data_IF_312083587253
#
_entry.id   IF_312083587253
#
_cell.length_a   1.000
_cell.length_b   1.000
_cell.length_c   1.000
_cell.angle_alpha   90.00
_cell.angle_beta   90.00
_cell.angle_gamma   90.00
#
_symmetry.space_group_name_H-M   'P 1'
#
loop_
_entity.id
_entity.type
_entity.pdbx_description
1 polymer ?
#
# COMPACT_ATOMS: atom_id res chain seq x y z
N UNK A 1 54.07 12.93 -32.47
CA UNK A 1 53.71 12.19 -31.37
C UNK A 1 52.14 12.20 -30.95
N UNK A 2 51.07 11.95 -31.95
CA UNK A 2 50.14 12.96 -31.83
C UNK A 2 49.59 11.72 -30.66
N UNK A 3 48.82 12.52 -29.73
CA UNK A 3 48.31 11.94 -28.54
C UNK A 3 46.27 11.67 -28.59
N UNK A 4 46.26 9.95 -29.10
CA UNK A 4 45.16 9.26 -28.84
C UNK A 4 44.33 8.65 -27.30
N UNK A 5 44.85 9.26 -26.49
CA UNK A 5 44.91 8.57 -24.90
C UNK A 5 43.94 8.92 -24.24
N UNK A 6 43.16 10.07 -24.87
CA UNK A 6 42.21 11.16 -24.10
C UNK A 6 40.94 10.40 -24.02
N UNK A 7 40.58 9.82 -24.93
CA UNK A 7 39.01 8.90 -25.03
C UNK A 7 38.73 7.71 -23.94
N UNK A 8 39.73 6.87 -24.33
CA UNK A 8 40.11 5.53 -23.65
C UNK A 8 40.00 5.85 -22.32
N UNK A 9 40.94 6.98 -21.66
CA UNK A 9 41.08 7.21 -20.32
C UNK A 9 39.57 8.07 -19.82
N UNK A 10 38.90 8.56 -20.61
CA UNK A 10 37.32 9.23 -19.90
C UNK A 10 36.76 8.09 -19.77
N UNK A 11 36.40 6.80 -20.89
CA UNK A 11 35.53 5.99 -20.64
C UNK A 11 35.87 4.99 -19.30
N UNK A 12 37.48 4.53 -18.85
CA UNK A 12 37.63 4.04 -18.43
C UNK A 12 37.33 4.60 -16.82
N UNK A 13 37.61 6.10 -16.44
CA UNK A 13 36.86 6.78 -15.33
C UNK A 13 36.15 6.71 -15.03
N UNK A 14 34.78 6.82 -16.26
CA UNK A 14 33.39 6.60 -16.35
C UNK A 14 32.64 5.50 -15.52
N UNK A 15 33.61 4.17 -16.24
CA UNK A 15 33.10 2.83 -16.16
C UNK A 15 33.27 2.39 -14.24
N UNK A 16 34.75 3.33 -14.05
CA UNK A 16 34.91 3.01 -12.64
C UNK A 16 33.97 3.74 -11.53
N UNK A 17 33.87 5.04 -12.20
CA UNK A 17 32.52 5.69 -11.00
C UNK A 17 31.20 4.75 -11.02
N UNK A 18 30.89 4.95 -12.47
CA UNK A 18 29.75 3.73 -12.29
C UNK A 18 30.04 2.46 -11.14
N UNK A 19 30.53 2.22 -11.74
CA UNK A 19 31.23 0.50 -10.67
C UNK A 19 31.06 0.59 -9.22
N UNK A 20 31.85 1.92 -8.60
CA UNK A 20 32.02 2.45 -7.33
C UNK A 20 30.59 3.00 -6.67
N UNK A 21 30.18 3.33 -7.34
CA UNK A 21 28.24 3.90 -6.95
C UNK A 21 27.66 2.30 -6.84
N UNK A 22 27.78 1.54 -8.11
CA UNK A 22 27.07 0.38 -7.48
C UNK A 22 27.45 -0.75 -6.22
N UNK A 23 28.77 -0.77 -6.26
CA UNK A 23 29.29 -1.30 -4.81
C UNK A 23 29.05 -0.88 -3.59
N UNK A 24 28.36 0.33 -3.70
CA UNK A 24 28.43 0.99 -2.19
C UNK A 24 26.82 0.95 -1.77
N UNK A 25 26.09 -0.04 -2.42
CA UNK A 25 24.95 -0.38 -2.66
C UNK A 25 24.53 -1.40 -1.63
N UNK A 26 25.29 -2.01 -0.92
CA UNK A 26 25.25 -3.63 -0.40
C UNK A 26 25.93 -3.39 0.61
N UNK A 27 25.36 -2.18 1.71
CA UNK A 27 25.62 -2.23 3.14
C UNK A 27 26.06 -3.32 3.96
N UNK A 28 26.85 -4.20 4.37
CA UNK A 28 26.62 -5.52 5.07
C UNK A 28 25.78 -5.31 6.42
N UNK A 29 25.07 -6.21 7.03
CA UNK A 29 24.64 -6.04 7.92
C UNK A 29 25.13 -7.94 8.49
N UNK A 30 26.78 -7.43 8.97
CA UNK A 30 27.28 -8.70 9.50
C UNK A 30 26.42 -8.83 11.35
N UNK A 31 26.36 -10.62 11.12
CA UNK A 31 25.38 -11.38 12.71
C UNK A 31 26.47 -11.16 13.48
N UNK A 32 25.57 -10.98 14.45
CA UNK A 32 25.82 -11.80 15.92
C UNK A 32 24.61 -10.97 16.82
N UNK A 33 24.65 -11.71 17.76
CA UNK A 33 23.41 -11.89 18.58
C UNK A 33 22.74 -11.21 19.83
N UNK A 34 21.93 -11.59 20.70
CA UNK A 34 21.80 -11.73 22.11
C UNK A 34 20.31 -11.43 22.59
N UNK A 35 19.55 -12.50 22.79
CA UNK A 35 18.64 -13.04 23.14
C UNK A 35 18.21 -12.27 24.74
N UNK A 36 17.61 -11.26 25.22
CA UNK A 36 16.75 -11.77 26.13
C UNK A 36 15.48 -12.00 26.18
N UNK A 37 14.75 -13.14 26.86
CA UNK A 37 13.98 -13.79 26.83
C UNK A 37 12.75 -13.42 27.80
N UNK A 38 12.08 -13.10 26.99
CA UNK A 38 10.78 -12.46 27.35
C UNK A 38 9.12 -12.92 27.13
N UNK A 39 8.84 -14.31 27.00
CA UNK A 39 7.56 -14.26 27.04
C UNK A 39 7.06 -14.98 25.43
N UNK A 40 6.57 -16.63 25.34
CA UNK A 40 5.45 -16.07 24.11
C UNK A 40 4.56 -16.46 24.43
N UNK A 41 4.13 -15.65 23.16
CA UNK A 41 2.71 -15.53 22.57
C UNK A 41 2.70 -15.71 21.24
N UNK A 42 2.34 -16.89 21.04
CA UNK A 42 2.36 -17.44 19.59
C UNK A 42 0.98 -17.01 18.58
N UNK A 43 1.85 -16.05 18.06
CA UNK A 43 0.82 -15.64 17.14
C UNK A 43 1.30 -16.11 15.82
N UNK A 44 0.98 -17.33 15.21
CA UNK A 44 1.39 -17.78 13.78
C UNK A 44 1.51 -16.63 12.82
N UNK A 45 2.42 -16.21 12.35
CA UNK A 45 2.40 -15.16 11.42
C UNK A 45 3.02 -15.75 10.07
N UNK A 46 2.34 -15.96 9.39
CA UNK A 46 2.81 -16.25 7.67
C UNK A 46 3.90 -14.98 7.17
N UNK A 47 5.08 -15.22 6.90
CA UNK A 47 5.92 -14.57 6.04
C UNK A 47 5.57 -14.05 5.10
N UNK A 48 5.01 -12.27 5.23
CA UNK A 48 5.21 -11.79 4.09
C UNK A 48 5.45 -10.17 4.54
N UNK A 49 6.09 -9.60 5.25
CA UNK A 49 6.31 -7.71 5.06
C UNK A 49 4.89 -7.38 5.39
N UNK A 50 4.29 -7.15 6.44
CA UNK A 50 3.17 -6.49 6.96
C UNK A 50 4.09 -5.46 8.44
N UNK A 51 4.95 -4.27 7.81
CA UNK A 51 5.23 -3.74 8.79
C UNK A 51 4.32 -3.60 10.24
N UNK A 52 4.45 -3.68 11.40
CA UNK A 52 3.91 -4.08 12.79
C UNK A 52 2.51 -2.50 12.50
N UNK A 53 1.59 -3.09 12.03
CA UNK A 53 0.38 -2.53 12.37
C UNK A 53 0.15 -2.80 13.48
N UNK A 54 0.15 -1.57 14.43
CA UNK A 54 -0.33 -2.13 15.58
C UNK A 54 -1.85 -2.16 15.68
N UNK A 55 -2.70 -3.03 16.45
CA UNK A 55 -3.89 -3.62 16.74
C UNK A 55 -4.72 -2.56 17.06
N UNK A 56 -4.26 -1.48 17.60
CA UNK A 56 -5.74 -0.08 17.97
C UNK A 56 -5.56 0.47 16.53
N UNK A 57 -4.91 0.25 15.95
CA UNK A 57 -4.89 1.04 14.52
C UNK A 57 -6.11 0.32 13.56
N UNK A 58 -6.20 -0.94 13.48
CA UNK A 58 -6.66 -1.49 12.87
C UNK A 58 -8.35 -1.45 13.38
N UNK A 59 -8.73 -2.01 14.72
CA UNK A 59 -9.76 -1.26 15.09
C UNK A 59 -10.93 -0.14 15.14
N UNK A 60 -9.84 1.12 14.32
CA UNK A 60 -10.94 2.23 14.06
C UNK A 60 -11.15 1.82 12.72
N UNK A 61 -11.10 1.28 12.05
CA UNK A 61 -11.91 0.36 10.89
C UNK A 61 -13.00 -0.32 10.63
N UNK A 62 -12.80 -1.40 12.02
CA UNK A 62 -14.05 -1.97 12.21
C UNK A 62 -15.37 -1.45 12.68
N UNK A 63 -16.30 -2.20 11.81
CA UNK A 63 -17.59 -1.57 11.73
C UNK A 63 -17.69 -0.45 10.84
N UNK A 64 -16.78 -0.21 10.25
CA UNK A 64 -17.04 1.26 9.89
C UNK A 64 -17.88 0.86 7.93
N UNK A 65 -18.33 1.75 7.63
CA UNK A 65 -18.55 1.42 5.52
C UNK A 65 -18.07 3.08 5.09
N UNK A 66 -16.85 2.22 4.50
CA UNK A 66 -16.06 3.47 3.63
C UNK A 66 -16.74 3.28 2.47
N UNK A 67 -16.19 4.71 1.78
CA UNK A 67 -16.33 4.36 -0.40
C UNK A 67 -14.77 3.84 -0.81
N UNK A 68 -15.02 2.62 -1.33
CA UNK A 68 -13.62 2.63 -2.54
C UNK A 68 -13.83 3.36 -3.87
N UNK A 69 -13.13 3.49 -4.68
CA UNK A 69 -12.50 3.63 -6.13
C UNK A 69 -14.06 2.99 -6.68
N UNK A 70 -14.75 3.82 -7.63
CA UNK A 70 -15.83 3.47 -8.16
C UNK A 70 -17.34 3.69 -7.67
N UNK A 71 -17.33 3.72 -6.31
CA UNK A 71 -18.12 4.87 -5.45
C UNK A 71 -18.67 3.24 -4.81
N UNK A 72 -18.00 2.04 -4.45
CA UNK A 72 -18.95 1.38 -3.88
C UNK A 72 -18.36 0.89 -2.88
N UNK A 73 -19.47 0.77 -1.74
CA UNK A 73 -19.16 0.85 -0.28
C UNK A 73 -18.66 -0.65 -0.25
N UNK A 74 -17.76 -0.14 0.68
CA UNK A 74 -17.11 -1.21 1.61
C UNK A 74 -17.07 -1.18 3.07
N UNK A 75 -17.28 -2.81 4.06
CA UNK A 75 -16.78 -2.57 5.52
C UNK A 75 -16.02 -2.92 5.53
N UNK A 76 -15.49 -2.98 6.98
CA UNK A 76 -14.50 -3.96 7.44
C UNK A 76 -14.68 -4.52 8.78
N UNK A 77 -14.39 -5.91 9.05
CA UNK A 77 -14.51 -6.34 10.20
C UNK A 77 -13.33 -7.83 10.40
N UNK A 78 -13.49 -7.92 12.06
CA UNK A 78 -12.05 -8.66 12.33
C UNK A 78 -12.81 -10.49 12.12
N UNK A 79 -12.15 -11.15 11.01
CA UNK A 79 -12.42 -12.69 11.42
C UNK A 79 -11.07 -13.41 11.53
N UNK A 80 -11.13 -13.83 12.41
CA UNK A 80 -9.93 -15.09 12.76
C UNK A 80 -8.43 -14.42 13.23
N UNK A 81 -8.46 -13.05 13.76
CA UNK A 81 -7.79 -12.30 13.95
C UNK A 81 -7.22 -11.28 12.58
N UNK A 82 -7.56 -11.61 11.79
CA UNK A 82 -7.46 -11.32 10.53
C UNK A 82 -8.45 -9.95 10.04
N UNK A 83 -7.75 -8.97 9.43
CA UNK A 83 -8.78 -7.82 8.99
C UNK A 83 -9.43 -8.05 7.42
N UNK A 84 -10.34 -8.40 7.44
CA UNK A 84 -11.31 -8.58 6.22
C UNK A 84 -12.40 -7.94 6.11
N UNK A 85 -12.82 -7.70 4.55
CA UNK A 85 -13.91 -6.61 4.32
C UNK A 85 -15.01 -7.48 2.92
N UNK A 86 -16.38 -6.45 3.00
CA UNK A 86 -16.97 -7.20 2.28
C UNK A 86 -17.41 -5.58 1.54
N UNK A 87 -17.37 -6.03 0.07
CA UNK A 87 -17.96 -4.89 -0.64
C UNK A 87 -19.13 -5.24 -1.43
N UNK A 88 -19.87 -3.76 -1.36
CA UNK A 88 -21.34 -3.99 -1.94
C UNK A 88 -20.94 -3.05 -3.31
N UNK A 89 -20.90 -3.55 -4.78
CA UNK A 89 -21.25 -2.89 -5.77
C UNK A 89 -21.99 -1.34 -5.85
N UNK A 90 -21.34 -0.29 -6.22
CA UNK A 90 -22.55 0.56 -6.84
C UNK A 90 -22.64 0.55 -8.11
N UNK A 91 -23.71 -0.44 -8.15
CA UNK A 91 -24.40 -0.41 -9.88
C UNK A 91 -25.84 -0.61 -10.09
N UNK A 92 -26.48 -0.20 -10.74
CA UNK A 92 -27.72 -0.10 -11.21
C UNK A 92 -28.18 -1.24 -10.94
N UNK A 93 -29.82 -0.70 -10.65
CA UNK A 93 -31.00 -1.86 -10.07
C UNK A 93 -30.80 -3.29 -11.22
N UNK A 94 -30.61 -4.46 -10.20
CA UNK A 94 -30.97 -5.49 -11.27
C UNK A 94 -29.47 -6.13 -11.34
N UNK A 95 -28.23 -5.25 -11.43
CA UNK A 95 -26.69 -5.50 -11.04
C UNK A 95 -25.92 -5.71 -9.78
N UNK A 96 -26.42 -6.42 -8.84
CA UNK A 96 -26.28 -6.43 -7.40
C UNK A 96 -24.82 -7.48 -7.76
N UNK A 97 -23.45 -7.20 -7.87
CA UNK A 97 -22.40 -8.20 -7.36
C UNK A 97 -21.84 -7.24 -6.09
N UNK A 98 -21.70 -8.54 -4.94
CA UNK A 98 -20.84 -8.02 -3.99
C UNK A 98 -19.53 -8.81 -4.16
N UNK A 99 -18.80 -8.51 -3.06
CA UNK A 99 -17.48 -9.16 -2.47
C UNK A 99 -17.87 -9.44 -0.81
N UNK A 100 -17.41 -10.74 -0.51
CA UNK A 100 -17.83 -11.48 0.48
C UNK A 100 -15.90 -11.48 1.10
N UNK A 101 -15.76 -11.20 2.56
CA UNK A 101 -14.55 -12.04 2.99
C UNK A 101 -13.44 -11.25 2.27
N UNK A 102 -12.98 -10.91 1.33
CA UNK A 102 -11.76 -9.76 0.94
C UNK A 102 -10.59 -9.36 1.60
N UNK A 103 -9.64 -10.41 1.46
CA UNK A 103 -8.31 -9.37 2.19
C UNK A 103 -8.11 -8.28 2.03
N UNK A 104 -7.65 -7.64 3.21
CA UNK A 104 -7.42 -6.18 3.32
C UNK A 104 -5.53 -5.94 3.26
N UNK A 105 -5.48 -5.64 2.11
CA UNK A 105 -3.92 -5.16 1.96
C UNK A 105 -3.71 -3.60 2.68
N UNK A 106 -2.77 -3.43 3.33
CA UNK A 106 -2.79 -1.99 3.75
C UNK A 106 -1.31 -1.52 3.64
N UNK A 107 -0.88 -0.29 2.79
CA UNK A 107 0.34 -0.40 2.29
C UNK A 107 0.73 0.38 3.86
N UNK A 108 2.05 0.14 3.76
CA UNK A 108 2.67 1.04 4.92
C UNK A 108 3.11 2.25 5.03
N UNK A 109 2.61 2.80 6.79
CA UNK A 109 2.12 4.13 6.45
C UNK A 109 1.11 4.94 6.27
N UNK A 110 0.11 4.13 6.40
CA UNK A 110 -0.95 4.23 5.89
C UNK A 110 -2.07 4.64 7.37
N UNK A 111 -2.69 6.13 7.47
CA UNK A 111 -3.21 6.63 8.53
C UNK A 111 -4.51 6.07 8.34
N UNK A 112 -4.58 4.93 9.22
CA UNK A 112 -6.21 3.92 9.40
C UNK A 112 -6.81 4.90 10.12
N UNK A 113 -6.53 5.21 11.39
CA UNK A 113 -7.35 6.05 12.22
C UNK A 113 -7.81 7.24 11.86
N UNK A 114 -7.78 8.06 10.28
CA UNK A 114 -7.93 9.37 10.13
C UNK A 114 -9.40 8.89 8.64
N UNK A 115 -8.96 7.57 8.58
CA UNK A 115 -9.47 6.76 6.74
C UNK A 115 -11.18 7.35 7.12
N UNK A 116 -11.85 6.74 7.89
CA UNK A 116 -13.03 7.03 8.04
C UNK A 116 -13.91 8.49 8.25
N UNK A 117 -12.83 9.47 8.77
CA UNK A 117 -13.10 10.75 8.85
C UNK A 117 -12.76 11.59 7.55
N UNK A 118 -12.30 11.12 6.60
CA UNK A 118 -12.37 11.30 5.53
C UNK A 118 -13.27 11.54 4.45
N UNK A 119 -13.45 12.70 4.04
CA UNK A 119 -14.62 12.70 2.69
C UNK A 119 -14.59 11.74 1.94
N UNK A 120 -15.52 11.64 1.00
CA UNK A 120 -15.90 10.63 -0.04
C UNK A 120 -15.23 10.27 -0.50
N UNK A 121 -14.19 11.65 -1.69
CA UNK A 121 -13.56 11.82 -2.93
C UNK A 121 -11.94 11.23 -1.92
N UNK A 122 -11.78 11.75 -1.29
CA UNK A 122 -10.45 11.27 -0.47
C UNK A 122 -10.55 9.83 0.39
N UNK A 123 -11.70 9.27 0.65
CA UNK A 123 -11.48 7.71 0.60
C UNK A 123 -11.68 6.83 -0.42
N UNK A 124 -11.98 7.44 -1.30
CA UNK A 124 -12.16 6.42 -2.70
C UNK A 124 -10.69 6.69 -3.60
N UNK A 125 -9.82 8.03 -3.43
CA UNK A 125 -8.59 7.66 -3.48
C UNK A 125 -7.45 6.99 -2.61
N UNK A 126 -7.77 6.52 -1.86
CA UNK A 126 -7.06 5.58 -0.45
C UNK A 126 -7.81 3.96 -1.03
N UNK A 127 -8.63 3.94 -0.61
CA UNK A 127 -9.24 2.67 -0.18
C UNK A 127 -10.06 2.05 -2.10
N UNK A 128 -9.31 0.88 -2.54
CA UNK A 128 -9.56 0.52 -3.83
C UNK A 128 -9.89 -1.17 -3.50
N UNK A 129 -11.07 -1.55 -4.57
CA UNK A 129 -10.84 -2.90 -4.98
C UNK A 129 -10.17 -3.11 -5.99
N UNK A 130 -9.15 -4.41 -5.95
CA UNK A 130 -8.32 -4.53 -6.63
C UNK A 130 -9.22 -5.69 -6.98
N UNK A 131 -9.85 -6.17 -8.42
CA UNK A 131 -10.55 -7.50 -8.92
C UNK A 131 -9.60 -8.63 -9.06
N UNK A 132 -9.80 -9.58 -9.22
CA UNK A 132 -9.31 -10.83 -9.15
C UNK A 132 -8.36 -11.05 -10.68
N UNK A 133 -7.18 -10.80 -10.81
CA UNK A 133 -6.88 -11.15 -11.65
C UNK A 133 -5.95 -12.32 -11.43
N UNK A 134 -5.29 -12.80 -12.94
CA UNK A 134 -4.16 -13.51 -13.07
C UNK A 134 -4.10 -14.79 -12.06
N UNK A 135 -5.00 -15.99 -11.70
CA UNK A 135 -5.07 -16.30 -10.20
C UNK A 135 -4.88 -15.57 -9.50
N UNK A 136 -4.90 -14.85 -8.63
CA UNK A 136 -4.84 -13.67 -7.76
C UNK A 136 -6.21 -13.65 -7.14
N UNK A 137 -6.82 -13.61 -6.23
CA UNK A 137 -7.39 -13.24 -5.22
C UNK A 137 -7.86 -12.17 -5.58
N UNK A 138 -9.42 -11.54 -5.72
CA UNK A 138 -10.08 -9.77 -5.18
C UNK A 138 -9.20 -9.47 -3.69
N UNK A 139 -8.88 -8.46 -3.63
CA UNK A 139 -8.52 -7.80 -2.57
C UNK A 139 -9.30 -6.29 -2.27
N UNK A 140 -9.22 -6.28 -1.11
CA UNK A 140 -9.15 -4.20 -0.64
C UNK A 140 -7.42 -3.96 -0.58
N UNK A 141 -7.55 -2.86 -1.26
CA UNK A 141 -6.22 -2.23 -0.84
C UNK A 141 -6.27 -0.74 -0.11
N UNK A 142 -5.51 -0.47 0.91
CA UNK A 142 -5.45 0.94 1.46
C UNK A 142 -4.43 1.44 1.04
N UNK A 143 -3.50 2.33 0.67
CA UNK A 143 -2.69 3.35 -0.12
C UNK A 143 -2.17 4.18 1.52
N UNK A 144 -1.69 4.78 1.33
CA UNK A 144 -0.92 5.69 2.51
C UNK A 144 -1.40 7.02 2.16
N UNK A 145 -1.27 7.60 0.90
CA UNK A 145 -1.75 8.46 0.40
C UNK A 145 -3.22 8.56 -0.73
N UNK A 146 -3.45 9.48 -1.66
CA UNK A 146 -3.71 9.09 -2.74
C UNK A 146 -2.77 7.79 -3.60
N UNK A 147 -3.72 6.88 -3.90
CA UNK A 147 -3.21 6.12 -4.78
C UNK A 147 -2.75 6.14 -5.79
N UNK A 148 -1.78 5.09 -6.61
CA UNK A 148 -1.12 5.42 -8.31
C UNK A 148 -1.80 6.46 -8.90
N UNK A 149 -1.13 7.29 -8.94
CA UNK A 149 -1.32 9.11 -9.54
C UNK A 149 -2.64 9.40 -11.02
N UNK A 150 -3.02 8.12 -10.95
CA UNK A 150 -3.66 8.22 -12.09
C UNK A 150 -5.46 8.52 -12.23
N UNK A 151 -5.91 9.51 -11.07
CA UNK A 151 -7.20 9.07 -11.42
C UNK A 151 -8.05 10.05 -10.68
N UNK A 152 -7.14 10.45 -9.40
CA UNK A 152 -7.62 11.17 -8.31
C UNK A 152 -7.50 12.66 -8.49
N UNK A 153 -7.86 12.99 -9.30
CA UNK A 153 -7.83 15.13 -9.79
C UNK A 153 -8.76 15.46 -8.44
N UNK A 154 -7.97 15.99 -7.38
CA UNK A 154 -9.06 17.02 -6.74
C UNK A 154 -9.95 18.09 -7.58
N UNK A 155 -10.86 18.18 -7.97
CA UNK A 155 -11.73 18.75 -8.35
C UNK A 155 -12.12 19.87 -7.51
N UNK A 156 -11.01 21.05 -7.23
CA UNK A 156 -10.84 21.97 -6.80
C UNK A 156 -12.26 22.92 -7.78
N UNK A 157 -13.65 23.29 -6.50
CA UNK A 157 -15.08 23.83 -7.35
C UNK A 157 -14.36 25.39 -7.09
N UNK A 158 -13.95 25.86 -8.05
CA UNK A 158 -14.07 27.55 -8.48
C UNK A 158 -15.75 27.54 -7.91
N UNK A 159 -15.77 28.29 -6.76
CA UNK A 159 -17.08 28.95 -6.73
C UNK A 159 -16.55 30.22 -7.01
N UNK A 160 -16.84 30.43 -8.64
CA UNK A 160 -17.09 31.86 -9.56
C UNK A 160 -18.47 32.15 -8.68
N UNK A 161 -18.86 33.02 -7.60
CA UNK A 161 -20.17 34.08 -7.73
C UNK A 161 -19.81 34.80 -8.70
N UNK A 162 -21.29 34.72 -9.20
CA UNK A 162 -22.09 35.95 -10.22
C UNK A 162 -23.14 35.82 -10.22
#
# INVERSE_FOLDING_TARGET
MKSTSSLTQQYIASILLISLLLQNCGGGFDNHPLIPTGEEQIVFIQPNTQAIITPTSIQTLIGQELTTQGGHAVTFYEEAGELKADVVMNAPQGFSKGYDGLNVYIEQGAALANLPCLDTKAQQCRVHLQPAHAGKPAKIVIYKGAGLMGGCKEMKKMRKNM
#
